data_IF_708152440836
#
_entry.id   IF_708152440836
#
_cell.length_a   1.000
_cell.length_b   1.000
_cell.length_c   1.000
_cell.angle_alpha   90.00
_cell.angle_beta   90.00
_cell.angle_gamma   90.00
#
_symmetry.space_group_name_H-M   'P 1'
#
loop_
_entity.id
_entity.type
_entity.pdbx_description
1 polymer ?
#
# COMPACT_ATOMS: atom_id res chain seq x y z
N UNK A 1 -26.56 -10.09 -16.92
CA UNK A 1 -25.68 -9.96 -17.86
C UNK A 1 -24.57 -9.67 -16.83
N UNK A 2 -23.64 -10.56 -16.94
CA UNK A 2 -22.47 -9.91 -16.44
C UNK A 2 -21.98 -9.14 -16.98
N UNK A 3 -21.40 -8.24 -16.20
CA UNK A 3 -20.88 -6.63 -16.72
C UNK A 3 -19.70 -6.87 -17.51
N UNK A 4 -18.89 -6.08 -18.77
CA UNK A 4 -17.98 -6.43 -19.30
C UNK A 4 -16.50 -6.95 -18.14
N UNK A 5 -16.84 -5.81 -17.20
CA UNK A 5 -15.85 -6.03 -16.05
C UNK A 5 -15.62 -7.30 -15.46
N UNK A 6 -16.58 -7.93 -14.73
CA UNK A 6 -16.83 -9.15 -14.73
C UNK A 6 -16.20 -10.42 -15.61
N UNK A 7 -16.32 -10.46 -16.51
CA UNK A 7 -16.33 -11.30 -18.20
C UNK A 7 -14.75 -11.36 -17.78
N UNK A 8 -14.22 -9.66 -17.66
CA UNK A 8 -12.60 -9.46 -18.26
C UNK A 8 -12.31 -10.23 -16.88
N UNK A 9 -12.74 -10.31 -15.50
CA UNK A 9 -11.86 -10.43 -14.39
C UNK A 9 -11.78 -12.31 -14.27
N UNK A 10 -13.50 -12.88 -14.84
CA UNK A 10 -13.06 -13.99 -14.83
C UNK A 10 -12.47 -14.99 -15.42
N UNK A 11 -11.73 -13.86 -16.86
CA UNK A 11 -10.60 -14.56 -17.75
C UNK A 11 -9.41 -14.81 -17.43
N UNK A 12 -9.29 -13.10 -16.24
CA UNK A 12 -7.85 -13.23 -15.68
C UNK A 12 -7.71 -14.22 -14.63
N UNK A 13 -8.81 -14.44 -13.80
CA UNK A 13 -8.62 -15.55 -12.51
C UNK A 13 -8.59 -16.79 -13.00
N UNK A 14 -9.35 -17.04 -14.11
CA UNK A 14 -9.56 -18.95 -15.13
C UNK A 14 -7.86 -18.94 -15.25
N UNK A 15 -6.68 -17.93 -15.53
CA UNK A 15 -5.59 -18.30 -15.99
C UNK A 15 -4.53 -17.86 -15.19
N UNK A 16 -4.76 -17.40 -14.20
CA UNK A 16 -3.64 -16.90 -12.81
C UNK A 16 -4.19 -17.48 -11.67
N UNK A 17 -5.58 -18.01 -11.46
CA UNK A 17 -5.63 -18.76 -10.05
C UNK A 17 -5.87 -20.47 -10.61
N UNK A 18 -4.85 -20.94 -9.80
CA UNK A 18 -4.95 -22.08 -10.31
C UNK A 18 -6.03 -23.16 -9.60
N UNK A 19 -6.65 -24.35 -10.26
CA UNK A 19 -7.54 -25.15 -10.17
C UNK A 19 -9.17 -23.84 -10.14
N UNK A 20 -9.05 -22.51 -10.70
CA UNK A 20 -10.12 -21.55 -10.73
C UNK A 20 -11.16 -22.56 -11.42
N UNK A 21 -12.43 -22.16 -10.91
CA UNK A 21 -13.71 -22.84 -11.01
C UNK A 21 -15.23 -22.13 -11.50
N UNK A 22 -15.17 -20.73 -10.69
CA UNK A 22 -15.94 -19.50 -10.38
C UNK A 22 -15.83 -18.56 -9.86
N UNK A 23 -16.23 -17.47 -10.14
CA UNK A 23 -16.03 -16.10 -9.72
C UNK A 23 -17.56 -16.46 -8.59
N UNK A 24 -17.37 -15.99 -7.38
CA UNK A 24 -18.66 -16.13 -6.51
C UNK A 24 -19.18 -15.18 -5.83
N UNK A 25 -18.57 -13.72 -6.16
CA UNK A 25 -18.41 -12.61 -5.90
C UNK A 25 -17.32 -11.23 -6.35
N UNK A 26 -17.95 -10.26 -6.57
CA UNK A 26 -17.04 -9.41 -6.66
C UNK A 26 -17.42 -8.17 -6.21
N UNK A 27 -16.87 -7.92 -4.91
CA UNK A 27 -17.48 -6.59 -3.85
C UNK A 27 -16.31 -5.49 -3.93
N UNK A 28 -16.98 -4.25 -4.81
CA UNK A 28 -16.02 -3.11 -3.95
C UNK A 28 -16.46 -2.72 -2.73
N UNK A 29 -15.31 -2.27 -2.16
CA UNK A 29 -14.93 -1.67 -0.80
C UNK A 29 -15.26 -0.60 -0.84
N UNK A 30 -16.15 0.46 0.35
CA UNK A 30 -16.26 2.32 -0.14
C UNK A 30 -15.19 2.58 0.52
N UNK A 31 -14.15 2.12 0.83
CA UNK A 31 -12.84 2.62 1.67
C UNK A 31 -11.94 2.89 0.25
N UNK A 32 -11.23 3.58 0.48
CA UNK A 32 -10.56 4.19 -0.47
C UNK A 32 -10.79 5.42 -1.37
N UNK A 33 -9.72 6.82 -1.39
CA UNK A 33 -10.57 8.23 -1.83
C UNK A 33 -9.65 8.35 -3.33
N UNK A 34 -8.41 7.25 -3.63
CA UNK A 34 -7.78 7.64 -5.02
C UNK A 34 -8.02 6.15 -5.56
N UNK A 35 -8.26 4.61 -5.35
CA UNK A 35 -8.49 3.34 -5.82
C UNK A 35 -9.29 2.40 -5.57
N UNK A 36 -9.66 1.83 -6.59
CA UNK A 36 -10.65 1.20 -6.05
C UNK A 36 -10.07 -0.29 -5.39
N UNK A 37 -10.79 -0.61 -4.11
CA UNK A 37 -10.24 -2.00 -4.10
C UNK A 37 -11.87 -2.96 -4.02
N UNK A 38 -11.49 -4.23 -4.65
CA UNK A 38 -12.38 -5.00 -4.08
C UNK A 38 -12.46 -6.19 -3.88
N UNK A 39 -13.00 -6.74 -2.95
CA UNK A 39 -12.97 -8.32 -1.81
C UNK A 39 -13.64 -9.69 -3.21
N UNK A 40 -12.41 -10.41 -3.56
CA UNK A 40 -12.91 -11.44 -4.34
C UNK A 40 -13.01 -12.70 -3.74
N UNK A 41 -14.42 -13.07 -3.99
CA UNK A 41 -14.47 -14.58 -3.43
C UNK A 41 -14.53 -15.60 -4.71
N UNK A 42 -13.71 -16.60 -4.63
CA UNK A 42 -13.77 -17.20 -5.78
C UNK A 42 -13.81 -19.11 -5.25
N UNK A 43 -14.77 -19.84 -6.10
CA UNK A 43 -14.21 -21.23 -6.26
C UNK A 43 -13.36 -21.89 -7.03
N UNK A 44 -12.29 -22.35 -5.95
CA UNK A 44 -11.45 -23.60 -6.88
C UNK A 44 -11.39 -24.73 -6.10
N UNK A 45 -9.88 -25.51 -7.17
CA UNK A 45 -9.93 -27.03 -6.47
C UNK A 45 -9.73 -27.10 -4.85
N UNK A 46 -9.26 -26.09 -4.13
CA UNK A 46 -9.26 -26.21 -2.45
C UNK A 46 -10.10 -25.63 -2.12
N UNK A 47 -11.69 -25.12 -3.04
CA UNK A 47 -13.01 -24.93 -2.36
C UNK A 47 -12.90 -23.25 -2.38
N UNK A 48 -13.71 -22.65 -1.16
CA UNK A 48 -13.53 -21.25 -1.61
C UNK A 48 -12.43 -20.32 -1.45
N UNK A 49 -11.42 -19.61 -1.91
CA UNK A 49 -10.76 -18.58 -1.43
C UNK A 49 -11.32 -17.18 -1.78
N UNK A 50 -10.40 -16.41 -0.96
CA UNK A 50 -10.59 -14.79 -0.96
C UNK A 50 -9.22 -13.98 -1.46
N UNK A 51 -9.44 -12.99 -2.49
CA UNK A 51 -7.96 -12.27 -2.90
C UNK A 51 -8.82 -10.43 -2.89
N UNK A 52 -8.23 -9.73 -2.48
CA UNK A 52 -8.50 -8.43 -3.43
C UNK A 52 -7.49 -8.06 -4.82
N UNK A 53 -8.70 -7.41 -5.19
CA UNK A 53 -8.12 -6.52 -6.50
C UNK A 53 -7.97 -5.23 -6.13
N UNK A 54 -7.04 -5.03 -6.40
CA UNK A 54 -6.42 -3.43 -6.37
C UNK A 54 -6.24 -2.81 -7.75
N UNK A 55 -7.22 -1.46 -8.15
CA UNK A 55 -7.07 -1.03 -9.49
C UNK A 55 -6.87 0.64 -9.58
N UNK A 56 -6.39 1.21 -10.30
CA UNK A 56 -6.78 2.67 -10.52
C UNK A 56 -8.21 2.91 -10.95
N UNK A 57 -8.80 4.26 -10.11
CA UNK A 57 -10.18 4.55 -10.99
C UNK A 57 -10.25 4.78 -12.32
N UNK A 58 -11.60 4.47 -13.20
CA UNK A 58 -11.18 4.65 -14.72
C UNK A 58 -11.17 6.03 -14.92
N UNK A 59 -9.93 6.55 -15.93
CA UNK A 59 -10.01 7.77 -16.33
C UNK A 59 -8.84 8.57 -15.35
N UNK A 60 -8.34 8.14 -13.93
CA UNK A 60 -7.40 8.57 -13.35
C UNK A 60 -6.27 8.07 -14.17
N UNK A 61 -5.00 8.71 -15.10
CA UNK A 61 -3.34 8.47 -14.42
C UNK A 61 -2.75 8.78 -13.22
N UNK A 62 -1.63 7.60 -13.35
CA UNK A 62 -1.39 7.30 -11.99
C UNK A 62 -0.42 8.33 -10.81
N UNK A 63 -0.84 9.51 -11.79
CA UNK A 63 -0.25 10.88 -11.98
C UNK A 63 -1.11 11.86 -10.63
N UNK A 64 -0.77 11.99 -9.57
CA UNK A 64 -1.37 13.73 -8.94
C UNK A 64 -0.87 13.60 -7.82
N UNK A 65 -0.07 13.03 -7.55
CA UNK A 65 0.63 13.62 -5.54
C UNK A 65 1.93 13.43 -5.73
N UNK A 66 3.02 14.44 -5.29
CA UNK A 66 3.98 14.44 -4.82
C UNK A 66 4.56 13.32 -4.15
N UNK A 67 4.96 12.56 -5.04
CA UNK A 67 5.41 10.71 -4.06
C UNK A 67 4.62 9.99 -4.61
N UNK A 68 4.12 10.26 -5.44
CA UNK A 68 2.68 8.62 -5.47
C UNK A 68 3.86 7.88 -6.18
N UNK A 69 3.43 6.36 -6.08
CA UNK A 69 4.07 5.46 -7.13
C UNK A 69 2.99 4.86 -7.73
N UNK A 70 3.56 3.89 -8.83
CA UNK A 70 2.57 3.31 -9.87
C UNK A 70 1.55 2.16 -8.73
N UNK A 71 0.95 1.30 -9.55
CA UNK A 71 0.27 -0.01 -8.78
C UNK A 71 1.27 -0.84 -9.08
N UNK A 72 1.91 -0.79 -10.05
CA UNK A 72 3.20 -1.61 -10.72
C UNK A 72 4.46 -1.73 -9.79
N UNK A 73 4.01 -0.34 -9.37
CA UNK A 73 5.72 -0.58 -8.43
C UNK A 73 5.10 -0.54 -6.82
N UNK A 74 3.87 -0.18 -6.30
CA UNK A 74 3.49 -0.92 -4.92
C UNK A 74 3.56 -2.54 -5.10
N UNK A 75 3.21 -2.99 -6.64
CA UNK A 75 2.85 -4.84 -6.38
C UNK A 75 4.74 -5.03 -6.09
N UNK A 76 5.37 -4.53 -6.91
CA UNK A 76 6.52 -4.69 -6.61
C UNK A 76 7.73 -4.69 -5.19
N UNK A 77 6.88 -3.65 -4.56
CA UNK A 77 7.66 -3.37 -3.34
C UNK A 77 7.09 -4.40 -2.18
N UNK A 78 5.61 -4.97 -2.60
CA UNK A 78 5.18 -6.23 -1.45
C UNK A 78 5.75 -6.91 -2.06
N UNK A 79 6.12 -7.59 -3.39
CA UNK A 79 7.32 -8.50 -3.07
C UNK A 79 8.41 -8.85 -2.92
N UNK A 80 9.17 -7.23 -3.33
CA UNK A 80 10.99 -7.29 -2.35
C UNK A 80 10.29 -6.94 -1.15
N UNK A 81 9.36 -6.57 0.04
CA UNK A 81 8.96 -6.80 1.00
C UNK A 81 9.20 -8.14 1.67
N UNK A 82 8.08 -9.25 1.02
CA UNK A 82 7.82 -10.35 1.12
C UNK A 82 9.43 -10.74 1.25
N UNK A 83 10.52 -11.07 0.57
CA UNK A 83 11.74 -11.84 0.17
C UNK A 83 12.40 -11.57 1.77
N UNK A 84 12.06 -9.93 2.20
CA UNK A 84 12.82 -9.95 3.34
C UNK A 84 12.03 -10.01 4.45
N UNK A 85 10.94 -11.16 4.56
CA UNK A 85 9.84 -11.47 5.56
C UNK A 85 9.44 -9.75 6.05
N UNK A 86 9.34 -8.97 5.65
CA UNK A 86 8.43 -7.86 6.13
C UNK A 86 6.51 -8.44 5.62
N UNK A 87 6.15 -8.35 6.72
CA UNK A 87 4.59 -8.63 6.81
C UNK A 87 3.71 -7.75 5.56
N UNK A 88 2.93 -8.44 4.92
CA UNK A 88 2.32 -8.31 3.65
C UNK A 88 1.33 -8.88 2.93
N UNK A 89 0.55 -8.48 2.06
CA UNK A 89 -0.06 -9.77 1.09
C UNK A 89 0.64 -10.04 0.23
N UNK A 90 0.65 -11.61 0.04
CA UNK A 90 1.16 -11.54 -1.36
C UNK A 90 0.40 -11.13 -2.90
N UNK A 91 1.56 -11.12 -3.45
CA UNK A 91 1.01 -10.64 -4.84
C UNK A 91 0.69 -11.38 -5.67
N UNK A 92 -0.67 -12.07 -6.33
CA UNK A 92 -0.82 -13.10 -7.37
C UNK A 92 -0.66 -12.87 -8.60
N UNK A 93 -0.96 -11.80 -8.90
CA UNK A 93 -1.41 -11.43 -10.33
C UNK A 93 -0.93 -9.90 -10.56
N UNK A 94 -0.13 -9.24 -11.21
CA UNK A 94 -0.39 -7.89 -11.71
C UNK A 94 -0.89 -7.32 -13.48
N UNK A 95 -1.74 -6.84 -13.30
CA UNK A 95 -2.72 -6.78 -14.78
C UNK A 95 -1.95 -5.64 -15.56
N UNK A 96 -2.06 -6.42 -17.11
CA UNK A 96 -1.49 -6.43 -17.91
C UNK A 96 -2.39 -5.11 -18.92
N UNK A 97 -2.07 -4.72 -19.55
CA UNK A 97 -3.24 -3.98 -20.45
C UNK A 97 -3.94 -4.77 -21.68
N UNK A 98 -3.60 -6.15 -22.53
CA UNK A 98 -4.37 -6.79 -22.42
C UNK A 98 -5.44 -7.82 -21.27
N UNK A 99 -5.71 -7.51 -20.30
CA UNK A 99 -6.30 -7.91 -19.45
C UNK A 99 -7.48 -7.27 -19.43
N UNK A 100 -7.88 -5.40 -19.93
CA UNK A 100 -8.95 -5.26 -19.81
C UNK A 100 -9.66 -4.45 -18.56
N UNK A 101 -8.88 -4.43 -17.48
CA UNK A 101 -9.51 -3.95 -15.90
C UNK A 101 -8.40 -2.81 -15.76
N UNK A 102 -7.86 -2.26 -16.67
CA UNK A 102 -7.09 -1.13 -15.90
C UNK A 102 -5.69 -1.55 -15.29
N UNK A 103 -4.82 -0.41 -14.70
CA UNK A 103 -3.58 -0.51 -14.13
C UNK A 103 -4.31 -1.25 -12.61
N UNK A 104 -3.57 -2.51 -12.24
CA UNK A 104 -4.00 -2.73 -11.03
C UNK A 104 -3.11 -4.32 -10.55
N UNK A 105 -3.20 -5.02 -9.43
CA UNK A 105 -2.82 -6.14 -8.68
C UNK A 105 -4.07 -7.15 -8.23
N UNK A 106 -3.89 -8.13 -7.75
CA UNK A 106 -4.28 -9.73 -7.59
C UNK A 106 -3.94 -9.75 -5.96
N UNK A 107 -3.75 -9.31 -5.02
CA UNK A 107 -3.14 -10.11 -3.59
C UNK A 107 -4.19 -10.62 -3.14
N UNK A 108 -3.33 -11.91 -2.27
CA UNK A 108 -3.59 -12.05 -0.97
C UNK A 108 -4.79 -11.48 0.13
N UNK A 109 -6.20 -12.02 0.10
CA UNK A 109 -7.16 -11.55 1.33
C UNK A 109 -6.30 -11.50 2.92
N UNK A 110 -6.45 -10.40 3.23
CA UNK A 110 -5.82 -11.02 4.68
C UNK A 110 -6.60 -10.39 5.85
N UNK A 111 -6.89 -11.31 6.95
CA UNK A 111 -7.94 -11.10 8.21
C UNK A 111 -6.80 -10.38 8.71
N UNK A 112 -7.72 -9.40 9.66
CA UNK A 112 -7.07 -8.65 11.07
C UNK A 112 -7.77 -7.27 11.30
N UNK A 113 -6.90 -6.80 11.66
CA UNK A 113 -7.79 -5.05 12.56
C UNK A 113 -6.51 -4.16 11.99
N UNK A 114 -7.65 -3.10 11.22
CA UNK A 114 -6.82 -1.69 11.55
C UNK A 114 -7.15 -0.74 12.08
N UNK A 115 -8.26 -0.72 12.84
CA UNK A 115 -9.02 0.62 13.79
C UNK A 115 -7.78 0.80 15.06
N UNK A 116 -6.97 1.08 14.48
CA UNK A 116 -6.34 1.72 16.21
C UNK A 116 -7.39 1.96 17.61
N UNK A 117 -8.51 2.42 17.70
CA UNK A 117 -8.90 2.30 18.88
C UNK A 117 -9.70 0.90 19.02
N UNK A 118 -9.52 -0.20 18.02
CA UNK A 118 -9.75 -1.55 18.77
C UNK A 118 -8.41 -2.29 19.15
N UNK A 119 -7.80 -1.84 18.26
CA UNK A 119 -6.16 -2.68 18.74
C UNK A 119 -5.60 -2.13 19.96
N UNK A 120 -5.95 -0.69 20.23
CA UNK A 120 -5.42 -0.30 21.95
C UNK A 120 -6.50 -0.57 22.84
N UNK A 121 -7.35 -1.28 22.49
CA UNK A 121 -8.90 -1.39 23.66
C UNK A 121 -9.27 -2.81 23.46
N UNK A 122 -9.47 -3.60 22.36
CA UNK A 122 -10.02 -5.01 22.71
C UNK A 122 -9.17 -5.74 23.61
N UNK A 123 -9.64 -6.62 24.24
CA UNK A 123 -9.26 -7.79 24.85
C UNK A 123 -7.98 -8.81 23.89
N UNK A 124 -8.95 -9.40 23.09
CA UNK A 124 -8.08 -10.22 22.20
C UNK A 124 -6.59 -9.67 21.90
N UNK A 125 -6.20 -8.41 21.68
CA UNK A 125 -5.04 -7.61 21.80
C UNK A 125 -4.11 -7.58 22.84
N UNK A 126 -4.61 -7.83 24.31
CA UNK A 126 -4.22 -7.96 25.33
C UNK A 126 -2.70 -7.96 25.45
N UNK A 127 -2.80 -9.59 24.99
CA UNK A 127 -1.17 -9.88 24.77
C UNK A 127 -0.42 -9.79 23.87
N UNK A 128 -0.60 -8.65 22.96
CA UNK A 128 0.47 -8.43 21.83
C UNK A 128 0.62 -6.77 22.19
N UNK A 129 0.08 -6.30 22.65
CA UNK A 129 -0.24 -4.71 22.72
C UNK A 129 1.13 -4.32 23.05
N UNK A 130 1.64 -5.01 24.21
CA UNK A 130 3.17 -4.48 24.87
C UNK A 130 4.60 -4.90 23.67
N UNK A 131 4.23 -5.78 23.21
CA UNK A 131 5.11 -5.65 22.17
C UNK A 131 4.89 -4.89 20.76
N UNK A 132 3.67 -4.73 20.42
CA UNK A 132 3.36 -3.65 19.47
C UNK A 132 4.60 -2.70 18.27
N UNK A 133 5.20 -1.89 19.58
CA UNK A 133 5.84 -1.08 19.10
C UNK A 133 7.09 -1.26 19.11
N UNK A 134 7.73 -1.97 19.76
CA UNK A 134 8.84 -3.12 19.04
C UNK A 134 8.84 -4.09 17.91
N UNK A 135 7.68 -4.65 17.51
CA UNK A 135 6.86 -4.91 16.04
C UNK A 135 7.51 -4.34 15.13
N UNK A 136 6.84 -3.04 15.16
CA UNK A 136 7.14 -1.97 14.29
C UNK A 136 8.59 -0.60 14.26
N UNK A 137 9.15 -1.32 14.64
CA UNK A 137 10.68 -0.54 14.62
C UNK A 137 11.36 -1.51 14.06
N UNK A 138 11.00 -2.93 14.33
CA UNK A 138 12.08 -4.55 14.38
C UNK A 138 11.54 -4.17 12.38
N UNK A 139 10.27 -4.56 11.97
CA UNK A 139 9.41 -3.78 10.42
C UNK A 139 10.00 -2.68 9.80
N UNK A 140 9.99 -1.40 10.36
CA UNK A 140 10.89 0.29 10.14
C UNK A 140 12.20 -0.10 9.80
N UNK A 141 13.02 -0.90 10.53
CA UNK A 141 14.65 -1.26 10.04
C UNK A 141 14.18 -2.07 9.32
N UNK A 142 13.68 -3.16 8.70
CA UNK A 142 14.06 -4.28 7.40
C UNK A 142 13.14 -3.54 6.59
N UNK A 143 12.45 -2.48 6.51
CA UNK A 143 12.04 -1.22 5.18
C UNK A 143 13.59 -0.64 4.84
N UNK A 144 13.61 0.03 6.01
CA UNK A 144 14.97 0.92 5.50
C UNK A 144 16.83 -0.18 5.43
N UNK A 145 16.02 -1.53 5.61
CA UNK A 145 17.37 -2.30 4.77
C UNK A 145 17.16 -2.75 3.78
N UNK A 146 16.14 -2.90 2.99
CA UNK A 146 15.67 -3.31 1.54
C UNK A 146 17.06 -3.02 0.31
N UNK A 147 17.04 -3.35 -0.51
CA UNK A 147 17.91 -2.53 -1.44
C UNK A 147 17.27 -2.95 -2.61
N UNK A 148 16.37 -1.93 -2.45
CA UNK A 148 15.87 -1.31 -3.51
C UNK A 148 16.39 -0.90 -4.97
N UNK A 149 17.25 -0.52 -4.93
CA UNK A 149 17.89 -0.30 -6.02
C UNK A 149 18.82 -1.57 -6.99
N UNK A 150 19.22 -2.35 -6.37
CA UNK A 150 19.38 -3.85 -6.47
C UNK A 150 17.98 -4.66 -7.03
N UNK A 151 17.08 -4.50 -6.72
CA UNK A 151 16.08 -4.72 -7.18
C UNK A 151 15.50 -4.08 -8.13
N UNK A 152 15.78 -3.21 -8.96
CA UNK A 152 15.53 -2.25 -9.62
C UNK A 152 14.72 -1.46 -9.85
N UNK A 153 14.10 -0.59 -8.68
CA UNK A 153 13.35 0.07 -8.09
C UNK A 153 13.93 1.60 -8.76
N UNK A 154 14.82 1.60 -9.25
CA UNK A 154 15.79 3.02 -9.20
C UNK A 154 15.16 3.93 -10.03
N UNK A 155 14.40 3.62 -11.26
CA UNK A 155 13.59 4.66 -12.20
C UNK A 155 12.17 4.87 -11.71
N UNK A 156 11.57 3.96 -10.58
CA UNK A 156 10.20 3.69 -10.41
C UNK A 156 9.76 4.79 -8.82
N UNK A 157 10.99 4.82 -8.25
CA UNK A 157 10.57 5.50 -7.07
C UNK A 157 11.07 6.83 -6.84
N UNK A 158 10.44 7.75 -6.21
CA UNK A 158 11.08 9.33 -6.46
C UNK A 158 12.37 9.09 -5.42
N UNK A 159 13.23 9.81 -5.71
CA UNK A 159 14.15 9.89 -4.79
C UNK A 159 14.81 11.57 -4.19
N UNK A 160 13.84 12.03 -2.62
CA UNK A 160 13.92 13.02 -2.74
C UNK A 160 14.69 13.31 -1.28
N UNK A 161 15.72 14.55 -1.80
CA UNK A 161 16.50 14.78 -0.28
C UNK A 161 15.42 15.99 0.65
N UNK A 162 15.95 15.72 1.95
CA UNK A 162 15.35 16.68 2.94
C UNK A 162 15.23 18.25 2.41
N UNK A 163 16.00 18.66 1.68
CA UNK A 163 15.50 20.04 1.52
C UNK A 163 14.52 20.20 0.10
N UNK A 164 14.55 19.60 -0.74
CA UNK A 164 13.50 19.54 -1.32
C UNK A 164 12.36 19.26 -0.86
N UNK A 165 12.05 18.02 -0.33
CA UNK A 165 10.58 17.78 0.45
C UNK A 165 10.26 18.77 0.78
N UNK A 166 11.31 19.49 1.91
CA UNK A 166 10.52 20.55 2.33
C UNK A 166 10.17 21.93 1.87
N UNK A 167 10.98 22.51 0.80
CA UNK A 167 10.92 23.38 -0.28
C UNK A 167 9.19 22.88 -0.89
N UNK A 168 9.23 21.98 -1.91
CA UNK A 168 8.46 20.96 -2.23
C UNK A 168 6.91 20.73 -1.66
N UNK A 169 6.91 20.49 0.01
CA UNK A 169 5.59 20.82 0.62
C UNK A 169 5.40 21.64 0.37
N UNK A 170 5.83 22.72 0.93
CA UNK A 170 5.57 24.56 1.15
C UNK A 170 5.10 24.80 0.27
N UNK A 171 5.60 24.64 -1.08
CA UNK A 171 5.20 25.28 -2.72
C UNK A 171 3.54 24.64 -3.08
N UNK A 172 3.64 23.30 -2.60
CA UNK A 172 1.99 22.74 -2.71
C UNK A 172 0.97 23.49 -1.20
N UNK A 173 1.34 23.77 -0.42
CA UNK A 173 0.48 24.61 0.54
C UNK A 173 0.47 25.89 -0.15
N UNK A 174 1.17 26.34 -0.38
CA UNK A 174 0.97 28.08 -0.91
C UNK A 174 -0.16 27.85 -1.97
N UNK A 175 -0.20 26.67 -3.28
CA UNK A 175 -1.38 26.64 -4.38
C UNK A 175 -2.34 26.39 -3.54
N UNK A 176 -2.80 26.55 -2.18
CA UNK A 176 -4.50 26.56 -1.66
C UNK A 176 -4.70 27.90 -1.52
N UNK A 177 -4.11 28.70 -1.30
CA UNK A 177 -3.89 29.99 -1.53
C UNK A 177 -4.66 30.60 0.05
N UNK A 178 -4.23 29.13 1.31
CA UNK A 178 -4.59 29.82 2.46
C UNK A 178 -4.01 30.32 3.24
N UNK A 179 -3.89 31.29 4.38
CA UNK A 179 -2.56 32.02 4.86
C UNK A 179 -3.10 30.99 6.13
N UNK A 180 -1.63 30.21 6.70
CA UNK A 180 -1.55 29.42 7.45
C UNK A 180 -0.20 29.99 8.31
N UNK A 181 0.22 31.05 8.88
CA UNK A 181 1.81 31.33 9.54
C UNK A 181 2.26 30.49 9.81
N UNK A 182 1.91 29.75 10.68
CA UNK A 182 2.58 28.36 11.58
C UNK A 182 3.09 27.37 10.67
N UNK A 183 2.36 27.21 9.47
CA UNK A 183 2.73 26.45 8.26
C UNK A 183 4.45 27.57 7.27
N UNK A 184 4.15 28.37 7.58
CA UNK A 184 5.31 29.47 6.97
C UNK A 184 6.26 29.14 7.83
N UNK A 185 6.22 29.25 8.74
CA UNK A 185 7.03 29.71 10.15
C UNK A 185 7.74 28.23 10.39
N UNK A 186 7.33 26.97 10.17
CA UNK A 186 7.73 25.20 9.97
C UNK A 186 8.52 25.55 9.40
N UNK A 187 8.06 25.57 7.73
CA UNK A 187 9.03 25.28 6.62
C UNK A 187 10.33 26.29 6.84
N UNK A 188 10.27 27.59 7.58
CA UNK A 188 11.58 28.49 7.36
C UNK A 188 12.62 27.95 8.36
N UNK A 189 11.97 27.10 9.83
CA UNK A 189 12.63 26.45 10.60
C UNK A 189 12.73 25.24 10.20
N UNK A 190 12.63 24.33 9.35
CA UNK A 190 13.32 23.11 9.04
C UNK A 190 14.05 23.35 8.11
N UNK A 191 13.96 24.60 7.12
CA UNK A 191 15.04 24.57 6.04
C UNK A 191 16.23 25.35 6.89
N UNK A 192 15.95 26.25 8.21
CA UNK A 192 17.34 26.37 8.56
C UNK A 192 18.22 24.92 9.41
N UNK A 193 17.38 24.47 9.89
CA UNK A 193 17.36 22.95 10.70
C UNK A 193 17.62 21.85 10.13
N UNK A 194 18.14 22.03 8.47
CA UNK A 194 18.28 20.45 8.09
C UNK A 194 18.93 19.88 8.47
N UNK A 195 19.17 18.55 8.58
CA UNK A 195 20.02 17.33 9.10
C UNK A 195 21.33 17.42 7.91
N UNK A 196 22.59 17.56 8.48
CA UNK A 196 23.54 17.68 7.49
C UNK A 196 24.85 16.46 6.92
N UNK A 197 23.76 15.31 7.64
CA UNK A 197 23.72 14.14 6.73
C UNK A 197 22.55 13.68 6.89
N UNK A 198 22.05 12.84 5.49
CA UNK A 198 20.92 11.73 5.37
C UNK A 198 21.25 10.91 4.97
N UNK A 199 20.54 10.23 5.28
CA UNK A 199 20.98 8.40 4.71
C UNK A 199 19.78 8.38 3.99
N UNK A 200 20.29 7.97 2.16
CA UNK A 200 18.81 7.37 1.58
C UNK A 200 18.47 6.01 1.72
N UNK A 201 17.34 5.85 2.39
CA UNK A 201 16.49 4.53 2.22
C UNK A 201 15.21 4.19 1.20
N UNK A 202 14.90 3.29 1.50
CA UNK A 202 13.09 3.17 1.03
C UNK A 202 12.94 3.17 2.28
N UNK A 203 11.51 4.66 2.52
CA UNK A 203 10.46 4.22 3.20
C UNK A 203 9.36 4.62 2.99
N UNK A 204 8.71 3.98 3.39
CA UNK A 204 7.23 3.61 3.03
C UNK A 204 6.05 4.98 2.86
N UNK A 205 6.31 6.13 3.58
CA UNK A 205 6.15 7.40 3.07
C UNK A 205 4.86 6.99 4.32
N UNK A 206 3.87 6.86 4.48
CA UNK A 206 2.42 6.77 5.42
C UNK A 206 2.57 5.49 6.12
N UNK A 207 3.89 4.97 6.95
CA UNK A 207 4.24 4.40 8.47
C UNK A 207 2.93 4.29 9.60
N UNK A 208 2.02 4.18 9.75
CA UNK A 208 1.01 4.28 10.83
C UNK A 208 0.42 3.23 10.73
N UNK A 209 -0.70 3.73 12.12
CA UNK A 209 -1.87 2.46 12.57
C UNK A 209 -2.55 2.07 11.43
N UNK A 210 -3.27 3.31 10.84
CA UNK A 210 -4.20 2.51 9.99
C UNK A 210 -3.65 1.90 9.01
N UNK A 211 -2.20 1.82 8.30
CA UNK A 211 -1.43 1.07 7.12
C UNK A 211 -1.05 -0.27 8.10
N UNK A 212 -1.30 -0.51 9.15
CA UNK A 212 -0.87 -2.22 10.33
C UNK A 212 -1.69 -2.62 9.98
N UNK A 213 -2.08 -4.08 9.45
CA UNK A 213 -3.07 -4.89 9.84
C UNK A 213 -2.44 -5.92 11.29
N UNK A 214 -3.60 -5.68 12.02
CA UNK A 214 -2.84 -6.95 13.74
C UNK A 214 -3.80 -7.63 13.71
N UNK A 215 -3.46 -8.81 14.05
CA UNK A 215 -4.26 -10.21 14.64
C UNK A 215 -3.81 -10.65 16.19
N UNK A 216 -4.52 -11.55 17.09
CA UNK A 216 -3.76 -11.70 17.93
C UNK A 216 -2.62 -12.63 18.23
N UNK A 217 -1.90 -12.48 17.23
CA UNK A 217 -0.46 -13.00 17.03
C UNK A 217 0.59 -11.88 16.66
N UNK A 218 0.01 -10.69 16.29
CA UNK A 218 1.59 -9.48 16.16
C UNK A 218 0.50 -8.58 14.54
N UNK A 219 1.44 -7.79 14.37
CA UNK A 219 1.58 -6.98 12.58
C UNK A 219 1.87 -8.71 11.96
N UNK A 220 0.51 -8.36 11.04
CA UNK A 220 0.38 -9.53 10.07
C UNK A 220 0.11 -8.94 8.71
N UNK A 221 0.25 -7.54 8.18
CA UNK A 221 0.51 -6.86 7.03
C UNK A 221 0.89 -5.01 7.35
N UNK A 222 1.83 -4.59 6.41
CA UNK A 222 2.24 -3.59 6.31
C UNK A 222 1.61 -3.19 5.07
N UNK A 223 0.55 -2.02 4.99
CA UNK A 223 -0.28 -1.89 3.45
C UNK A 223 -0.11 -0.54 3.03
N UNK A 224 -0.81 0.10 1.70
CA UNK A 224 -0.37 1.01 1.16
C UNK A 224 0.73 1.79 1.14
N UNK A 225 1.41 1.00 0.31
CA UNK A 225 3.14 1.17 -0.16
C UNK A 225 2.82 2.23 -1.04
#
# INVERSE_FOLDING_TARGET
MADAFTTALEKVLSREVAGFKSLLSCQQLTAGASQETYRLRIANAAGEQQFALRRSQPGQQDDSSVGAISLATEARLFQLAAAAAIPGPGIRYVLVPEDGLGSGFIMDWLEGETLGQRIVRADEYAGIRPRLARECGRILGRIHALDWRAAGLSNALPEVNPRTLVDETWALYRDFKVPVPMIDYTWRWLRDNLPAASRTTLVHGDFRNGNLMVTSRGISAVLDW
#
